data_IF_214782235070
#
_entry.id   IF_214782235070
#
_cell.length_a   1.000
_cell.length_b   1.000
_cell.length_c   1.000
_cell.angle_alpha   90.00
_cell.angle_beta   90.00
_cell.angle_gamma   90.00
#
_symmetry.space_group_name_H-M   'P 1'
#
loop_
_entity.id
_entity.type
_entity.pdbx_description
1 polymer ?
#
# COMPACT_ATOMS: atom_id res chain seq x y z
N UNK A 1 -4.68 13.89 -11.24
CA UNK A 1 -3.65 12.91 -11.78
C UNK A 1 -3.91 12.28 -11.85
N UNK A 2 -3.29 11.33 -12.93
CA UNK A 2 -3.41 10.04 -13.48
C UNK A 2 -2.13 9.00 -12.87
N UNK A 3 -2.03 8.08 -12.36
CA UNK A 3 -0.83 7.53 -11.52
C UNK A 3 -1.15 5.94 -12.78
N UNK A 4 0.66 5.51 -12.93
CA UNK A 4 0.70 4.05 -13.54
C UNK A 4 0.22 4.44 -15.22
N UNK A 5 0.50 3.36 -16.09
CA UNK A 5 0.84 3.42 -17.17
C UNK A 5 0.49 1.71 -17.76
N UNK A 6 -0.38 1.53 -18.60
CA UNK A 6 -0.74 0.24 -19.78
C UNK A 6 -0.21 0.06 -20.59
N UNK A 7 0.81 -1.05 -21.18
CA UNK A 7 1.19 -1.43 -22.58
C UNK A 7 -0.09 -0.88 -23.45
N UNK A 8 -0.04 -0.68 -24.90
CA UNK A 8 -0.35 -0.30 -25.56
C UNK A 8 -1.89 -0.90 -26.19
N UNK A 9 -1.84 -1.61 -25.33
CA UNK A 9 -3.08 -3.33 -25.29
C UNK A 9 -4.11 -3.14 -24.22
N UNK A 10 -3.40 -2.36 -23.11
CA UNK A 10 -3.86 -2.40 -22.09
C UNK A 10 -4.35 -3.44 -20.69
N UNK A 11 -3.37 -4.09 -21.48
CA UNK A 11 -3.15 -5.79 -20.52
C UNK A 11 -2.67 -6.13 -19.45
N UNK A 12 -1.19 -5.09 -19.26
CA UNK A 12 -0.36 -4.95 -18.47
C UNK A 12 0.09 -3.80 -17.89
N UNK A 13 -0.28 -3.48 -16.92
CA UNK A 13 0.79 -2.31 -16.25
C UNK A 13 1.91 -2.19 -16.45
N UNK A 14 2.85 -0.99 -17.04
CA UNK A 14 4.36 -1.04 -17.49
C UNK A 14 4.63 -0.45 -16.78
N UNK A 15 4.39 1.00 -16.25
CA UNK A 15 4.93 2.09 -15.41
C UNK A 15 4.11 1.98 -14.16
N UNK A 16 4.76 2.33 -13.08
CA UNK A 16 3.82 2.21 -11.92
C UNK A 16 2.91 1.20 -11.33
N UNK A 17 3.34 0.35 -11.72
CA UNK A 17 2.29 -1.11 -10.95
C UNK A 17 2.09 -0.51 -9.65
N UNK A 18 0.46 -0.40 -9.18
CA UNK A 18 -0.02 -0.10 -8.32
C UNK A 18 -0.76 -1.45 -7.72
N UNK A 19 -0.19 -2.25 -6.03
CA UNK A 19 -1.23 -2.90 -6.32
C UNK A 19 -2.32 -2.55 -5.57
N UNK A 20 -3.59 -3.42 -5.12
CA UNK A 20 -4.72 -3.16 -4.29
C UNK A 20 -4.39 -2.80 -2.67
N UNK A 21 -3.09 -3.44 -2.23
CA UNK A 21 -2.61 -3.58 -1.02
C UNK A 21 -1.90 -2.04 -1.11
N UNK A 22 -1.57 -1.43 -1.29
CA UNK A 22 -0.51 -0.35 -1.24
C UNK A 22 -1.48 0.67 -1.98
N UNK A 23 -2.25 0.92 -2.24
CA UNK A 23 -3.85 1.87 -2.30
C UNK A 23 -4.07 1.75 -0.85
N UNK A 24 -4.27 0.20 -0.23
CA UNK A 24 -5.26 0.57 1.49
C UNK A 24 -3.95 0.88 2.31
N UNK A 25 -2.86 0.30 2.11
CA UNK A 25 -1.76 0.98 3.09
C UNK A 25 -1.42 2.38 3.27
N UNK A 26 -1.67 3.24 2.03
CA UNK A 26 -1.70 3.93 1.69
C UNK A 26 -3.18 5.21 2.21
N UNK A 27 -4.48 4.32 2.27
CA UNK A 27 -5.38 5.00 2.30
C UNK A 27 -5.23 4.95 4.10
N UNK A 28 -4.77 4.14 4.65
CA UNK A 28 -4.66 4.24 5.95
C UNK A 28 -3.23 4.96 6.44
N UNK A 29 -2.48 5.15 5.83
CA UNK A 29 -1.57 5.79 6.29
C UNK A 29 -2.07 7.38 6.20
N UNK A 30 -2.74 7.64 5.46
CA UNK A 30 -3.07 8.97 5.36
C UNK A 30 -4.30 9.50 6.25
N UNK A 31 -4.51 8.03 6.97
CA UNK A 31 -5.83 8.34 8.27
C UNK A 31 -4.88 8.64 9.77
N UNK A 32 -3.51 8.57 9.50
CA UNK A 32 -3.08 8.59 10.57
C UNK A 32 -2.65 7.44 11.51
N UNK A 33 -2.62 6.44 10.58
CA UNK A 33 -2.56 4.89 11.03
C UNK A 33 -1.26 4.84 10.42
N UNK A 34 0.00 4.23 11.08
CA UNK A 34 1.12 3.78 10.59
C UNK A 34 1.41 2.45 9.88
N UNK A 35 1.25 2.27 9.00
CA UNK A 35 1.21 0.61 9.05
C UNK A 35 3.12 0.07 8.86
N UNK A 36 3.60 0.63 9.56
CA UNK A 36 5.40 0.14 10.09
C UNK A 36 5.37 0.02 11.56
N UNK A 37 4.30 0.57 12.09
CA UNK A 37 4.00 0.77 13.73
C UNK A 37 2.47 0.10 14.49
N UNK A 38 2.58 -0.16 15.44
CA UNK A 38 3.41 -1.55 16.31
C UNK A 38 2.81 -2.64 16.01
N UNK A 39 3.54 -3.73 16.41
CA UNK A 39 3.10 -4.87 16.70
C UNK A 39 2.62 -5.25 18.08
N UNK A 40 1.33 -5.95 17.81
CA UNK A 40 0.58 -6.30 19.46
C UNK A 40 0.95 -8.10 19.09
N UNK A 41 1.58 -8.87 20.31
CA UNK A 41 1.86 -10.20 20.61
C UNK A 41 0.15 -10.77 20.71
N UNK A 42 0.14 -11.19 19.67
CA UNK A 42 -0.83 -12.43 19.80
C UNK A 42 -0.40 -13.85 19.34
N UNK A 43 -0.88 -14.87 19.76
CA UNK A 43 -0.79 -16.33 19.75
C UNK A 43 1.30 -16.54 19.74
N UNK A 44 1.72 -15.74 19.87
CA UNK A 44 3.41 -15.97 20.06
C UNK A 44 3.97 -15.35 18.94
N UNK A 45 3.30 -14.32 18.13
CA UNK A 45 3.52 -13.95 16.74
C UNK A 45 3.23 -12.24 16.98
N UNK A 46 4.19 -11.45 16.68
CA UNK A 46 3.58 -10.04 16.27
C UNK A 46 3.07 -9.81 15.35
N UNK A 47 1.59 -9.38 15.52
CA UNK A 47 0.65 -8.52 14.79
C UNK A 47 0.78 -7.41 14.49
N UNK A 48 0.33 -6.98 13.50
CA UNK A 48 0.27 -5.73 12.96
C UNK A 48 -0.86 -5.49 12.66
N UNK A 49 -1.65 -4.34 13.45
CA UNK A 49 -3.04 -3.80 13.31
C UNK A 49 -3.37 -4.00 11.70
N UNK A 50 -2.59 -3.61 11.30
CA UNK A 50 -2.98 -3.28 9.38
C UNK A 50 -2.67 -4.59 8.85
N UNK A 51 -2.10 -5.49 9.24
CA UNK A 51 -1.35 -6.73 8.54
C UNK A 51 -1.38 -7.15 7.03
N UNK A 52 -1.72 -6.21 6.65
CA UNK A 52 -1.87 -6.08 4.76
C UNK A 52 -0.66 -5.42 4.37
N UNK A 53 0.28 -6.79 3.90
CA UNK A 53 1.88 -6.39 2.67
C UNK A 53 1.50 -5.39 1.74
N UNK A 54 1.94 -3.95 1.99
CA UNK A 54 1.92 -3.01 0.86
C UNK A 54 3.00 -1.79 1.14
N UNK A 55 3.16 -1.23 0.52
CA UNK A 55 3.87 -0.34 0.23
C UNK A 55 2.89 1.26 0.54
N UNK A 56 3.63 2.62 1.21
CA UNK A 56 2.59 3.53 0.98
C UNK A 56 3.23 4.65 -0.11
N UNK A 57 2.36 4.69 -0.95
CA UNK A 57 2.39 5.80 -2.29
C UNK A 57 2.86 6.70 -2.10
N UNK A 58 4.09 7.41 -1.83
CA UNK A 58 4.63 8.65 -1.77
C UNK A 58 4.14 9.49 -2.56
N UNK A 59 4.40 9.02 -3.65
CA UNK A 59 4.70 10.00 -5.28
C UNK A 59 3.05 10.19 -5.44
N UNK A 60 1.76 9.81 -4.58
CA UNK A 60 0.36 10.25 -4.68
C UNK A 60 0.49 11.23 -3.70
N UNK A 61 0.95 11.38 -2.36
CA UNK A 61 1.08 12.26 -1.05
C UNK A 61 1.63 13.33 -1.54
N UNK A 62 0.83 14.63 -2.08
CA UNK A 62 1.28 16.08 -2.26
C UNK A 62 1.33 16.55 -1.16
#
# INVERSE_FOLDING_TARGET
MTYGHFNTFGYLAVEDFTDVRDMQVTILYLMGFDPQRPTYQYAGRDFRLTDVPGWVLTDLIA
#
